data_IF_007624682117
#
_entry.id   IF_007624682117
#
_cell.length_a   1.000
_cell.length_b   1.000
_cell.length_c   1.000
_cell.angle_alpha   90.00
_cell.angle_beta   90.00
_cell.angle_gamma   90.00
#
_symmetry.space_group_name_H-M   'P 1'
#
loop_
_entity.id
_entity.type
_entity.pdbx_description
1 polymer ?
#
# COMPACT_ATOMS: atom_id res chain seq x y z
N UNK A 1 -6.06 4.47 -17.71
CA UNK A 1 -5.76 3.47 -17.92
C UNK A 1 -6.69 2.54 -17.27
N UNK A 2 -6.07 2.48 -15.95
CA UNK A 2 -7.17 1.49 -14.72
C UNK A 2 -8.35 1.65 -14.90
N UNK A 3 -9.50 2.81 -14.65
CA UNK A 3 -10.50 2.86 -14.92
C UNK A 3 -10.85 2.37 -16.54
N UNK A 4 -10.37 2.85 -17.07
CA UNK A 4 -10.74 1.52 -18.98
C UNK A 4 -10.75 0.07 -18.71
N UNK A 5 -10.14 -0.33 -18.02
CA UNK A 5 -9.29 -1.99 -17.91
C UNK A 5 -10.39 -2.40 -16.86
N UNK A 6 -10.63 -1.74 -15.80
CA UNK A 6 -11.46 -1.82 -14.80
C UNK A 6 -13.60 -2.05 -15.05
N UNK A 7 -13.28 -1.12 -15.95
CA UNK A 7 -14.56 -1.31 -16.64
C UNK A 7 -14.99 -2.87 -17.64
N UNK A 8 -14.17 -2.87 -18.31
CA UNK A 8 -13.82 -3.95 -18.96
C UNK A 8 -14.14 -5.28 -18.74
N UNK A 9 -13.30 -5.32 -17.18
CA UNK A 9 -12.55 -6.71 -16.82
C UNK A 9 -13.56 -7.06 -15.76
N UNK A 10 -14.47 -5.87 -15.62
CA UNK A 10 -15.59 -6.33 -14.48
C UNK A 10 -17.10 -5.17 -14.40
N UNK A 11 -17.93 -6.33 -15.78
CA UNK A 11 -18.67 -5.39 -16.46
C UNK A 11 -19.83 -5.10 -15.29
N UNK A 12 -20.14 -6.22 -14.26
CA UNK A 12 -21.20 -6.63 -13.53
C UNK A 12 -20.85 -5.18 -11.64
N UNK A 13 -19.40 -4.97 -12.07
CA UNK A 13 -19.41 -3.79 -11.05
C UNK A 13 -19.27 -2.29 -11.34
N UNK A 14 -19.65 -1.38 -10.37
CA UNK A 14 -19.68 -0.46 -10.89
C UNK A 14 -18.36 0.52 -10.30
N UNK A 15 -17.81 1.58 -11.25
CA UNK A 15 -17.08 1.73 -11.33
C UNK A 15 -16.95 3.12 -11.34
N UNK A 16 -16.03 3.93 -9.95
CA UNK A 16 -16.96 5.39 -9.71
C UNK A 16 -15.30 5.74 -9.81
N UNK A 17 -14.89 6.97 -10.51
CA UNK A 17 -13.61 7.72 -10.82
C UNK A 17 -13.69 9.01 -10.16
N UNK A 18 -12.57 9.24 -9.63
CA UNK A 18 -12.20 10.53 -9.08
C UNK A 18 -12.64 11.69 -9.94
N UNK A 19 -13.77 12.32 -8.99
CA UNK A 19 -14.35 13.69 -9.40
C UNK A 19 -16.13 13.09 -9.91
N UNK A 20 -16.45 12.17 -10.20
CA UNK A 20 -17.54 11.99 -10.26
C UNK A 20 -18.68 12.03 -9.18
N UNK A 21 -19.83 12.57 -9.24
CA UNK A 21 -21.04 13.22 -8.39
C UNK A 21 -21.31 11.93 -7.24
N UNK A 22 -21.55 10.93 -8.36
CA UNK A 22 -22.06 9.30 -7.50
C UNK A 22 -21.28 8.43 -6.75
N UNK A 23 -20.88 8.61 -5.55
CA UNK A 23 -20.25 7.67 -4.86
C UNK A 23 -21.36 6.29 -3.91
N UNK A 24 -21.29 5.71 -4.59
CA UNK A 24 -21.81 4.12 -4.52
C UNK A 24 -21.16 3.76 -3.55
N UNK A 25 -21.34 2.94 -2.23
CA UNK A 25 -20.94 2.27 -1.38
C UNK A 25 -20.36 1.30 -1.63
N UNK A 26 -20.83 0.91 -2.73
CA UNK A 26 -20.55 -1.03 -3.37
C UNK A 26 -19.72 -0.37 -4.63
N UNK A 27 -18.85 0.64 -5.30
CA UNK A 27 -18.53 0.77 -6.26
C UNK A 27 -16.75 0.68 -5.95
N UNK A 28 -16.16 0.37 -7.16
CA UNK A 28 -14.86 0.48 -6.86
C UNK A 28 -14.16 1.74 -7.61
N UNK A 29 -13.63 2.22 -6.64
CA UNK A 29 -13.53 3.48 -6.40
C UNK A 29 -11.83 3.61 -6.82
N UNK A 30 -11.71 4.59 -7.76
CA UNK A 30 -10.41 4.91 -8.71
C UNK A 30 -9.94 5.79 -8.13
N UNK A 31 -9.19 6.53 -6.97
CA UNK A 31 -8.72 7.70 -6.52
C UNK A 31 -7.41 7.86 -7.03
N UNK A 32 -6.48 8.93 -7.11
CA UNK A 32 -5.55 9.85 -7.20
C UNK A 32 -4.99 9.11 -5.73
N UNK A 33 -3.55 9.23 -5.61
CA UNK A 33 -2.77 8.23 -4.23
C UNK A 33 -3.15 10.15 -2.99
N UNK A 34 -2.98 11.03 -3.17
CA UNK A 34 -3.39 12.04 -2.03
C UNK A 34 -4.76 12.02 -1.72
N UNK A 35 -5.97 11.63 -1.91
CA UNK A 35 -7.38 11.17 -1.87
C UNK A 35 -6.87 10.44 -0.82
N UNK A 36 -5.91 8.86 -0.63
CA UNK A 36 -5.91 8.09 0.69
C UNK A 36 -5.66 8.57 2.20
N UNK A 37 -4.59 9.58 2.15
CA UNK A 37 -4.88 10.61 3.23
C UNK A 37 -5.55 11.50 3.79
N UNK A 38 -6.69 11.85 2.78
CA UNK A 38 -7.69 12.44 3.38
C UNK A 38 -8.58 12.16 3.76
N UNK A 39 -8.85 10.86 3.28
CA UNK A 39 -10.45 9.86 3.67
C UNK A 39 -10.08 9.23 4.83
N UNK A 40 -11.29 9.79 5.81
CA UNK A 40 -11.87 8.88 6.99
C UNK A 40 -11.95 7.69 6.97
N UNK A 41 -11.88 6.61 5.84
CA UNK A 41 -12.25 5.12 5.58
C UNK A 41 -12.04 4.27 6.45
N UNK A 42 -12.18 3.47 7.11
CA UNK A 42 -12.25 1.71 7.60
C UNK A 42 -11.77 1.20 6.80
N UNK A 43 -10.73 0.50 6.50
CA UNK A 43 -10.31 -0.55 5.77
C UNK A 43 -10.08 -2.00 6.21
N UNK A 44 -10.54 -2.96 6.22
CA UNK A 44 -10.33 -4.42 6.72
C UNK A 44 -8.74 -4.89 6.22
N UNK A 45 -8.68 -4.61 4.87
CA UNK A 45 -7.20 -4.45 4.06
C UNK A 45 -6.73 -3.66 3.81
N UNK A 46 -5.73 -3.05 3.69
CA UNK A 46 -4.53 -1.54 2.53
C UNK A 46 -3.34 -2.94 1.90
N UNK A 47 -3.32 -3.11 0.55
CA UNK A 47 -2.65 -3.47 -0.56
C UNK A 47 -1.72 -2.70 -0.68
N UNK A 48 -0.24 -2.36 -0.53
CA UNK A 48 1.20 -2.28 -1.58
C UNK A 48 1.58 -3.38 -2.59
N UNK A 49 1.54 -3.41 -3.48
CA UNK A 49 2.74 -4.17 -3.91
C UNK A 49 3.04 -3.28 -5.23
N UNK A 50 4.42 -2.96 -5.54
CA UNK A 50 5.52 -2.98 -6.64
C UNK A 50 5.39 -1.06 -6.57
N UNK A 51 5.18 -0.50 -5.63
CA UNK A 51 5.20 1.17 -5.66
C UNK A 51 5.80 1.43 -4.36
N UNK A 52 6.02 1.06 -3.17
CA UNK A 52 6.41 2.03 -2.16
C UNK A 52 7.99 2.25 -2.46
N UNK A 53 8.78 1.14 -3.03
CA UNK A 53 10.47 1.29 -3.01
C UNK A 53 10.75 2.32 -3.82
N UNK A 54 9.49 2.87 -5.28
CA UNK A 54 10.09 4.11 -6.12
C UNK A 54 9.70 4.99 -5.62
N UNK A 55 8.96 5.13 -4.54
CA UNK A 55 8.59 6.34 -3.75
C UNK A 55 9.61 7.22 -2.77
N UNK A 56 9.55 8.44 -2.23
CA UNK A 56 10.42 9.05 -1.15
C UNK A 56 9.74 8.55 0.10
N UNK A 57 10.51 8.44 1.15
CA UNK A 57 10.60 8.07 2.09
C UNK A 57 9.29 8.69 3.29
N UNK A 58 9.26 9.81 3.16
CA UNK A 58 8.45 10.31 4.19
C UNK A 58 6.89 10.16 3.31
N UNK A 59 6.61 10.18 2.04
CA UNK A 59 5.66 9.81 1.54
C UNK A 59 5.01 8.45 1.95
N UNK A 60 6.09 7.34 1.81
CA UNK A 60 6.01 5.98 2.39
C UNK A 60 5.55 6.12 3.99
N UNK A 61 5.94 6.60 4.58
CA UNK A 61 5.80 7.12 6.19
C UNK A 61 4.37 7.38 6.57
N UNK A 62 4.39 8.34 5.49
CA UNK A 62 2.58 9.14 5.88
C UNK A 62 1.89 8.19 5.20
N UNK A 63 1.99 7.41 4.31
CA UNK A 63 0.99 6.12 3.60
C UNK A 63 1.04 5.23 5.16
N UNK A 64 1.83 4.81 5.52
CA UNK A 64 2.34 3.46 6.81
C UNK A 64 1.32 4.34 8.08
N UNK A 65 1.57 5.48 8.21
CA UNK A 65 0.55 6.42 9.06
C UNK A 65 -0.93 6.07 9.01
N UNK A 66 -1.05 6.22 7.78
CA UNK A 66 -2.48 6.06 7.59
C UNK A 66 -2.81 4.88 7.68
N UNK A 67 -2.29 3.86 7.41
CA UNK A 67 -2.72 2.47 7.02
C UNK A 67 -2.64 2.31 8.83
N UNK A 68 -1.82 2.68 9.51
CA UNK A 68 -2.15 2.06 11.04
C UNK A 68 -3.26 2.60 11.92
N UNK A 69 -4.05 4.07 11.22
CA UNK A 69 -5.31 4.52 11.61
C UNK A 69 -6.23 4.28 11.04
N UNK A 70 -6.19 3.53 9.87
CA UNK A 70 -7.45 3.13 9.29
C UNK A 70 -7.68 1.81 8.76
N UNK A 71 -7.01 0.48 8.96
CA UNK A 71 -6.68 -0.43 8.33
C UNK A 71 -6.77 -1.68 9.78
N UNK A 72 -7.22 -2.49 9.61
CA UNK A 72 -6.94 -3.55 10.42
C UNK A 72 -5.56 -4.59 10.05
N UNK A 73 -5.19 -4.86 8.95
CA UNK A 73 -4.34 -5.30 8.34
C UNK A 73 -3.36 -4.62 6.97
N UNK A 74 -1.85 -5.22 6.74
CA UNK A 74 -1.46 -4.37 5.58
C UNK A 74 -1.01 -5.45 4.84
N UNK A 75 -1.10 -5.84 3.41
CA UNK A 75 -0.09 -6.30 2.51
C UNK A 75 0.67 -5.65 2.06
N UNK A 76 1.95 -6.37 1.86
CA UNK A 76 3.07 -5.13 1.23
C UNK A 76 3.81 -6.88 0.37
N UNK A 77 4.18 -6.32 -1.03
CA UNK A 77 4.84 -7.29 -2.27
C UNK A 77 5.20 -6.21 -2.53
N UNK A 78 6.92 -6.19 -2.25
CA UNK A 78 7.43 -5.45 -2.56
C UNK A 78 8.93 -5.62 -2.98
N UNK A 79 9.45 -5.36 -3.89
CA UNK A 79 11.12 -5.59 -4.23
C UNK A 79 12.06 -5.32 -3.58
N UNK A 80 13.03 -6.09 -3.28
CA UNK A 80 14.17 -5.81 -1.85
C UNK A 80 15.47 -5.80 -2.80
N UNK A 81 15.52 -6.16 -3.95
CA UNK A 81 17.03 -7.17 -4.24
C UNK A 81 17.93 -5.76 -5.30
N UNK A 82 17.36 -4.26 -5.23
CA UNK A 82 17.91 -3.49 -4.98
C UNK A 82 18.58 -2.48 -3.95
N UNK A 83 18.79 -3.13 -3.04
CA UNK A 83 18.84 -2.47 -1.66
C UNK A 83 20.52 -2.86 -1.28
N UNK A 84 20.90 -3.99 -2.13
CA UNK A 84 22.56 -4.02 -2.02
C UNK A 84 23.08 -3.22 -3.07
N UNK A 85 22.53 -3.01 -4.16
CA UNK A 85 22.99 -2.36 -5.50
C UNK A 85 23.46 -0.88 -5.37
N UNK A 86 22.60 -0.29 -4.95
CA UNK A 86 23.04 1.59 -4.67
C UNK A 86 23.08 2.06 -3.49
N UNK A 87 23.95 1.58 -2.59
CA UNK A 87 24.72 2.10 -1.75
C UNK A 87 25.09 3.87 -1.89
N UNK A 88 24.63 4.82 -2.54
CA UNK A 88 24.66 6.08 -2.15
C UNK A 88 23.68 6.97 -2.61
N UNK A 89 22.65 7.14 -2.74
CA UNK A 89 21.65 8.19 -2.77
C UNK A 89 20.46 7.80 -1.31
N UNK A 90 20.17 9.02 -1.14
CA UNK A 90 19.14 8.78 -0.17
C UNK A 90 17.80 8.29 0.07
N UNK A 91 17.73 8.52 -1.66
CA UNK A 91 16.05 8.12 -1.67
C UNK A 91 15.90 6.53 -2.93
N UNK A 92 17.27 5.65 -3.36
CA UNK A 92 17.07 4.93 -4.14
C UNK A 92 16.65 3.45 -3.50
N UNK A 93 16.64 3.20 -2.07
CA UNK A 93 17.10 2.00 -1.24
C UNK A 93 16.14 1.41 -0.08
N UNK A 94 14.46 2.20 -0.51
CA UNK A 94 13.66 1.62 0.32
C UNK A 94 13.09 0.77 0.20
N UNK A 95 13.28 -0.35 1.76
CA UNK A 95 13.37 -1.27 2.08
C UNK A 95 12.26 -1.10 3.02
N UNK A 96 10.94 -1.58 2.48
CA UNK A 96 9.98 -1.35 3.10
C UNK A 96 9.57 -1.95 4.54
N UNK A 97 9.87 -3.11 5.03
CA UNK A 97 10.38 -3.60 6.15
C UNK A 97 11.08 -2.88 6.98
N UNK A 98 12.26 -2.09 6.67
CA UNK A 98 13.19 -1.51 7.39
C UNK A 98 12.61 -0.37 7.99
N UNK A 99 11.36 0.68 7.25
CA UNK A 99 10.52 1.50 7.59
C UNK A 99 9.49 0.90 8.51
N UNK A 100 8.67 -0.01 8.24
CA UNK A 100 7.71 -0.61 9.24
C UNK A 100 8.43 -0.58 10.40
N UNK A 101 9.45 -1.38 10.74
CA UNK A 101 10.10 -1.06 11.48
C UNK A 101 10.60 -0.22 12.66
N UNK A 102 10.88 0.65 12.18
CA UNK A 102 11.57 2.12 12.51
C UNK A 102 10.17 2.99 12.68
N UNK A 103 8.78 2.79 12.24
CA UNK A 103 7.88 3.38 12.79
C UNK A 103 7.10 2.84 13.77
N UNK A 104 7.02 1.41 13.58
CA UNK A 104 6.48 0.61 14.62
C UNK A 104 4.84 1.19 14.09
N UNK A 105 4.23 -0.30 15.30
CA UNK A 105 2.80 0.09 15.03
C UNK A 105 1.90 -1.00 14.10
N UNK A 106 2.72 -1.99 13.30
CA UNK A 106 2.54 -3.23 12.85
C UNK A 106 3.53 -4.26 13.17
N UNK A 107 2.81 -5.49 13.35
CA UNK A 107 2.77 -6.78 13.82
C UNK A 107 2.91 -7.36 12.55
N UNK A 108 4.58 -8.03 12.51
CA UNK A 108 4.41 -8.60 11.37
C UNK A 108 4.08 -10.36 11.18
N UNK A 109 3.06 -10.85 10.55
CA UNK A 109 2.34 -11.86 11.00
C UNK A 109 3.05 -13.06 10.21
N UNK A 110 3.61 -13.01 8.96
CA UNK A 110 4.52 -13.22 7.73
C UNK A 110 5.32 -12.88 6.97
N UNK A 111 6.47 -13.55 6.61
CA UNK A 111 6.92 -13.16 5.14
C UNK A 111 7.18 -14.49 4.47
N UNK A 112 7.16 -14.32 3.24
CA UNK A 112 7.40 -15.70 2.43
C UNK A 112 8.34 -14.46 0.85
N UNK A 113 9.10 -15.65 0.11
CA UNK A 113 9.79 -14.79 -1.06
C UNK A 113 7.99 -14.85 -1.87
N UNK A 114 8.11 -13.86 -2.60
CA UNK A 114 7.19 -13.78 -3.66
C UNK A 114 7.20 -14.76 -4.87
N UNK A 115 6.65 -15.69 -4.83
CA UNK A 115 7.11 -16.79 -5.94
C UNK A 115 6.63 -16.74 -7.47
N UNK A 116 5.86 -15.49 -7.47
CA UNK A 116 5.50 -15.22 -9.05
C UNK A 116 6.90 -14.08 -9.52
N UNK A 117 7.46 -13.42 -8.43
CA UNK A 117 8.31 -12.51 -9.25
C UNK A 117 9.97 -13.01 -7.91
N UNK A 118 10.78 -12.64 -8.81
CA UNK A 118 12.34 -12.63 -8.08
C UNK A 118 12.39 -11.77 -7.57
N UNK A 119 13.02 -11.56 -6.46
CA UNK A 119 13.51 -10.46 -5.47
C UNK A 119 12.89 -9.44 -4.96
N UNK A 120 11.22 -10.37 -4.83
CA UNK A 120 10.61 -9.47 -3.84
C UNK A 120 9.77 -10.93 -2.67
N UNK A 121 9.50 -9.95 -1.94
CA UNK A 121 9.08 -10.49 -0.79
C UNK A 121 7.58 -10.07 -0.26
N UNK A 122 6.65 -11.06 0.07
CA UNK A 122 5.64 -11.06 0.79
C UNK A 122 5.28 -10.67 2.32
N UNK A 123 5.13 -9.89 2.82
CA UNK A 123 4.57 -9.52 3.82
C UNK A 123 3.46 -9.25 4.64
N UNK A 124 2.97 -10.02 5.70
CA UNK A 124 1.54 -9.59 5.94
C UNK A 124 1.54 -8.84 7.61
N UNK A 125 1.01 -8.12 7.47
CA UNK A 125 0.99 -7.34 8.66
C UNK A 125 -0.07 -7.14 9.83
N UNK A 126 -0.58 -7.51 10.78
CA UNK A 126 -1.68 -6.73 11.74
C UNK A 126 -1.33 -5.29 12.45
N UNK A 127 -2.22 -4.31 11.98
CA UNK A 127 -2.38 -2.77 12.79
C UNK A 127 -2.45 -3.42 14.21
N UNK A 128 -1.60 -2.90 14.87
CA UNK A 128 -1.51 -2.86 16.25
C UNK A 128 -2.20 -1.55 17.39
N UNK A 129 -3.09 -1.83 17.63
CA UNK A 129 -3.98 -0.68 18.18
C UNK A 129 -2.56 -0.28 19.35
N UNK A 130 -2.19 1.11 18.76
CA UNK A 130 -1.45 2.20 20.07
C UNK A 130 -2.21 2.10 21.25
N UNK A 131 -1.40 1.52 22.50
CA UNK A 131 -2.38 1.35 23.80
C UNK A 131 -2.06 2.91 24.26
N UNK A 132 -3.38 3.69 23.95
CA UNK A 132 -3.28 4.85 24.97
C UNK A 132 -2.81 4.48 26.63
#
# INVERSE_FOLDING_TARGET
IQGWYLIKSLPDKKITLYGELEESQNSVKIMPYWEFGKRDGKYNLVLNQDSFPEINRDVVEAYLDKIKKSSKYFLSINHEHQAHLFSGSENRNLVVPNVIEGIGGLERIYRFPFWLRQGYAEEFYKVIASSE
#
